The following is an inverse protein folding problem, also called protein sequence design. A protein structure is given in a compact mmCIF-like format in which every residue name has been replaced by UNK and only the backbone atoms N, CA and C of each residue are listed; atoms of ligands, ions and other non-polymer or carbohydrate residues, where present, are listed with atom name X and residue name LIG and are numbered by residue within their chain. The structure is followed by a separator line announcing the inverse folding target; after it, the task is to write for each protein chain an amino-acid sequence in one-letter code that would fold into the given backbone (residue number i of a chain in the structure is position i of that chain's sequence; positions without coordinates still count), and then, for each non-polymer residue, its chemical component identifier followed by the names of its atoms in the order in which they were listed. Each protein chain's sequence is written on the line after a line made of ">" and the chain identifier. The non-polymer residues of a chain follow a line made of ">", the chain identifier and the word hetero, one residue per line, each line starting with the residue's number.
data_IF_725722240474
#
_entry.id   IF_725722240474
#
_cell.length_a   1.000
_cell.length_b   1.000
_cell.length_c   1.000
_cell.angle_alpha   90.00
_cell.angle_beta   90.00
_cell.angle_gamma   90.00
#
_symmetry.space_group_name_H-M   'P 1'
#
loop_
_entity.id
_entity.type
_entity.pdbx_description
1 polymer ?
#
# COMPACT_ATOMS: atom_id res chain seq x y z
N UNK A 1 9.68 -26.73 3.31
CA UNK A 1 10.31 -26.20 1.98
C UNK A 1 8.63 -25.97 1.32
N UNK A 2 7.50 -25.00 2.13
CA UNK A 2 6.18 -25.00 1.79
C UNK A 2 5.86 -24.15 0.24
N UNK A 3 5.45 -24.40 -0.44
CA UNK A 3 4.37 -23.68 -1.00
C UNK A 3 5.04 -21.75 -1.38
N UNK A 4 5.41 -21.98 -2.51
CA UNK A 4 5.99 -20.40 -3.14
C UNK A 4 4.66 -20.49 -4.18
N UNK A 5 3.54 -21.40 -4.63
CA UNK A 5 2.93 -21.27 -5.45
C UNK A 5 0.78 -21.21 -5.01
N UNK A 6 0.74 -20.93 -4.27
CA UNK A 6 -0.01 -20.78 -3.32
C UNK A 6 -0.25 -19.39 -2.72
N UNK A 7 0.71 -18.37 -2.80
CA UNK A 7 1.36 -17.41 -2.40
C UNK A 7 0.95 -16.56 -3.43
N UNK A 8 1.89 -16.88 -4.93
CA UNK A 8 1.29 -15.91 -5.95
C UNK A 8 0.25 -15.92 -6.42
N UNK A 9 -0.58 -17.01 -6.10
CA UNK A 9 -1.82 -16.51 -6.59
C UNK A 9 -2.71 -15.62 -6.07
N UNK A 10 -2.31 -15.76 -4.56
CA UNK A 10 -2.52 -14.54 -3.72
C UNK A 10 -2.24 -12.82 -4.14
N UNK A 11 -0.89 -13.07 -3.90
CA UNK A 11 -0.59 -11.55 -4.39
C UNK A 11 -0.74 -11.20 -5.50
N UNK A 12 -1.34 -11.75 -6.41
CA UNK A 12 -1.94 -11.20 -7.85
C UNK A 12 -3.35 -10.90 -8.18
N UNK A 13 -4.16 -11.22 -6.76
CA UNK A 13 -5.22 -10.79 -6.41
C UNK A 13 -5.49 -9.74 -5.40
N UNK A 14 -4.25 -9.74 -4.61
CA UNK A 14 -4.08 -8.46 -3.67
C UNK A 14 -3.55 -7.10 -4.91
N UNK A 15 -2.66 -7.43 -5.32
CA UNK A 15 -2.08 -6.31 -6.01
C UNK A 15 -3.30 -5.76 -7.30
N UNK A 16 -4.00 -6.28 -7.67
CA UNK A 16 -5.39 -6.00 -8.40
C UNK A 16 -6.53 -5.30 -7.20
N UNK A 17 -6.40 -5.74 -6.19
CA UNK A 17 -6.81 -5.01 -4.96
C UNK A 17 -6.74 -3.60 -4.82
N UNK A 18 -5.32 -3.45 -4.56
CA UNK A 18 -4.64 -2.27 -4.44
C UNK A 18 -4.71 -1.59 -5.50
N UNK A 19 -4.72 -1.59 -6.70
CA UNK A 19 -5.24 -1.14 -7.95
C UNK A 19 -6.42 -0.30 -8.20
N UNK A 20 -7.74 -1.75 -8.12
CA UNK A 20 -8.96 -1.27 -8.31
C UNK A 20 -9.53 -0.07 -7.17
N UNK A 21 -8.51 -0.25 -5.59
CA UNK A 21 -8.42 0.97 -4.81
C UNK A 21 -8.37 2.63 -5.11
N UNK A 22 -7.29 2.32 -5.86
CA UNK A 22 -6.93 3.51 -6.01
C UNK A 22 -7.27 4.88 -6.40
N UNK A 23 -8.46 4.50 -7.36
CA UNK A 23 -9.35 5.74 -8.16
C UNK A 23 -10.35 5.99 -6.50
N UNK A 24 -10.72 5.31 -5.86
CA UNK A 24 -11.79 5.70 -4.72
C UNK A 24 -10.96 6.10 -3.42
N UNK A 25 -9.54 6.10 -3.21
CA UNK A 25 -8.51 6.28 -2.38
C UNK A 25 -7.64 8.02 -2.66
N UNK A 26 -7.80 7.77 -3.59
CA UNK A 26 -6.82 9.22 -4.72
C UNK A 26 -7.72 10.48 -4.28
N UNK A 27 -8.99 10.08 -4.32
CA UNK A 27 -10.06 11.35 -3.71
C UNK A 27 -11.10 10.73 -2.90
N UNK A 28 -10.76 11.28 -1.83
CA UNK A 28 -12.49 11.18 -1.54
C UNK A 28 -13.87 11.51 -1.84
N UNK A 29 -14.74 10.50 -1.47
CA UNK A 29 -15.79 9.99 -2.07
C UNK A 29 -16.91 9.03 -1.35
N UNK A 30 -18.00 8.57 -2.01
CA UNK A 30 -19.08 7.88 -1.11
C UNK A 30 -18.75 6.21 -0.76
N UNK A 31 -17.79 6.19 -2.01
CA UNK A 31 -17.43 4.36 -1.88
C UNK A 31 -15.78 4.56 -0.72
N UNK A 32 -15.34 5.58 -0.49
CA UNK A 32 -14.14 5.67 0.15
C UNK A 32 -13.90 4.78 1.46
N UNK A 33 -15.13 4.94 2.09
CA UNK A 33 -15.37 4.02 3.90
C UNK A 33 -15.27 2.46 3.39
N UNK A 34 -16.27 2.11 1.96
CA UNK A 34 -15.95 1.12 1.71
C UNK A 34 -15.09 -0.22 1.52
N UNK A 35 -14.20 0.69 0.50
CA UNK A 35 -13.13 0.49 0.00
C UNK A 35 -11.59 0.57 1.22
N UNK A 36 -11.47 1.07 2.00
CA UNK A 36 -11.43 1.44 3.27
C UNK A 36 -11.70 0.02 4.33
N UNK A 37 -12.78 -0.41 4.41
CA UNK A 37 -12.93 -1.50 4.99
C UNK A 37 -12.86 -2.58 4.46
N UNK A 38 -12.85 -2.97 3.04
CA UNK A 38 -11.92 -4.22 2.26
C UNK A 38 -10.52 -4.18 2.33
N UNK A 39 -9.95 -2.97 2.44
CA UNK A 39 -8.39 -2.94 2.75
C UNK A 39 -7.99 -3.21 3.92
N UNK A 40 -9.38 -3.34 5.05
CA UNK A 40 -8.36 -3.41 6.59
C UNK A 40 -8.58 -5.28 6.47
N UNK A 41 -9.93 -5.88 5.80
CA UNK A 41 -10.13 -6.88 5.94
C UNK A 41 -9.16 -7.60 5.35
N UNK A 42 -7.96 -7.27 4.94
CA UNK A 42 -6.62 -7.84 3.62
C UNK A 42 -5.45 -7.58 4.56
N UNK A 43 -5.82 -6.71 5.69
CA UNK A 43 -4.43 -5.82 6.30
C UNK A 43 -3.52 -6.63 6.32
N UNK A 44 -3.05 -7.65 7.04
CA UNK A 44 -1.98 -8.08 7.22
C UNK A 44 -1.37 -9.03 6.07
N UNK A 45 -2.26 -9.16 4.39
CA UNK A 45 -1.91 -9.86 3.49
C UNK A 45 -1.23 -8.32 3.00
N UNK A 46 -1.77 -7.17 2.75
CA UNK A 46 -1.44 -6.14 2.30
C UNK A 46 0.20 -5.37 2.97
N UNK A 47 0.34 -5.66 3.90
CA UNK A 47 1.80 -5.49 4.65
C UNK A 47 2.58 -6.57 3.80
N UNK A 48 2.23 -7.49 4.13
CA UNK A 48 3.31 -8.66 3.47
C UNK A 48 3.35 -9.00 1.72
N UNK A 49 2.43 -8.38 1.26
CA UNK A 49 2.20 -8.34 -0.62
C UNK A 49 3.79 -7.32 -0.09
N UNK A 50 3.62 -5.43 0.15
CA UNK A 50 4.54 -5.04 0.18
C UNK A 50 5.66 -5.45 0.38
N UNK A 51 5.81 -5.86 1.64
CA UNK A 51 7.38 -6.27 2.15
C UNK A 51 7.92 -7.10 0.98
N UNK A 52 7.24 -8.08 0.59
CA UNK A 52 7.55 -8.98 -0.51
C UNK A 52 8.08 -8.29 -2.25
N UNK A 53 7.09 -7.33 -2.19
CA UNK A 53 7.08 -6.79 -3.10
C UNK A 53 8.74 -5.55 -3.28
N UNK A 54 8.90 -5.53 -2.10
CA UNK A 54 10.15 -4.04 -1.98
C UNK A 54 11.38 -5.10 -2.83
N UNK A 55 11.66 -6.56 -2.27
CA UNK A 55 12.80 -7.21 -2.56
C UNK A 55 12.27 -8.08 -4.16
N UNK A 56 10.96 -8.41 -4.50
CA UNK A 56 10.93 -9.02 -5.65
C UNK A 56 10.40 -8.43 -6.90
N UNK A 57 9.59 -7.00 -6.82
CA UNK A 57 9.02 -6.10 -7.67
C UNK A 57 9.02 -4.42 -7.40
N UNK A 58 10.47 -3.86 -7.17
CA UNK A 58 10.44 -2.49 -6.33
C UNK A 58 9.27 -1.59 -7.43
N UNK A 59 9.48 -1.28 -8.92
CA UNK A 59 8.14 -0.71 -9.16
C UNK A 59 7.07 -0.96 -8.97
N UNK A 60 6.25 -1.99 -9.06
CA UNK A 60 4.96 -2.74 -8.42
C UNK A 60 5.10 -2.04 -6.55
N UNK A 61 6.14 -2.49 -5.82
CA UNK A 61 6.25 -2.24 -4.38
C UNK A 61 5.82 -0.78 -4.30
N UNK A 62 6.52 0.10 -5.23
CA UNK A 62 6.19 1.56 -5.17
C UNK A 62 4.91 1.57 -5.23
N UNK A 63 4.47 1.62 -6.37
CA UNK A 63 3.08 1.82 -6.65
C UNK A 63 2.10 1.05 -6.03
N UNK A 64 2.21 -0.17 -5.00
CA UNK A 64 1.33 -0.64 -4.00
C UNK A 64 1.34 0.26 -2.86
N UNK A 65 2.72 0.86 -2.38
CA UNK A 65 2.63 1.64 -1.07
C UNK A 65 2.23 3.03 -1.26
N UNK A 66 2.72 3.30 -2.51
CA UNK A 66 1.91 4.74 -2.70
C UNK A 66 0.29 4.83 -3.17
N UNK A 67 -0.28 4.04 -3.20
CA UNK A 67 -1.90 3.61 -3.56
C UNK A 67 -2.63 3.54 -2.01
N UNK A 68 -1.36 2.86 -1.05
CA UNK A 68 -2.37 2.46 0.07
C UNK A 68 -1.78 3.87 1.08
N UNK A 69 -1.13 4.24 1.31
CA UNK A 69 -0.71 5.73 1.74
C UNK A 69 -2.72 6.15 2.86
N UNK A 70 -3.14 6.25 1.66
CA UNK A 70 -4.54 7.14 2.76
C UNK A 70 -5.23 5.68 3.54
N UNK A 71 -5.23 4.44 3.41
CA UNK A 71 -5.62 3.64 4.04
C UNK A 71 -4.60 3.44 5.59
N UNK A 72 -3.32 3.70 5.27
CA UNK A 72 -2.27 3.95 6.52
C UNK A 72 -2.86 4.35 7.65
N UNK A 73 -3.24 5.75 7.13
CA UNK A 73 -3.31 7.32 7.61
C UNK A 73 -4.60 6.67 8.33
N UNK A 74 -5.76 6.82 7.72
CA UNK A 74 -7.08 6.73 7.93
C UNK A 74 -7.10 5.63 8.86
N UNK A 75 -6.85 4.15 8.92
CA UNK A 75 -6.83 3.18 9.76
C UNK A 75 -6.14 3.27 10.85
N UNK A 76 -5.31 4.03 11.31
CA UNK A 76 -4.06 3.64 12.20
C UNK A 76 -3.32 3.46 12.17
N UNK A 77 -2.65 2.79 10.72
CA UNK A 77 -1.65 2.26 10.89
C UNK A 77 -0.34 2.57 9.87
N UNK A 78 0.06 3.80 10.70
CA UNK A 78 0.73 4.60 10.39
C UNK A 78 2.30 4.64 10.83
N UNK A 79 2.44 3.76 11.44
CA UNK A 79 4.27 3.73 11.73
C UNK A 79 4.86 2.28 11.09
N UNK A 80 3.84 1.10 10.41
CA UNK A 80 3.61 0.67 9.39
C UNK A 80 4.04 0.94 8.12
N UNK A 81 3.07 1.98 7.94
CA UNK A 81 2.70 2.45 6.53
C UNK A 81 3.86 3.64 6.37
N UNK A 82 4.25 4.41 7.18
CA UNK A 82 5.05 5.39 7.27
C UNK A 82 7.10 4.58 6.56
N UNK A 83 7.37 3.12 8.02
CA UNK A 83 8.34 2.58 7.40
C UNK A 83 8.31 1.69 5.87
N UNK A 84 7.12 1.48 4.85
CA UNK A 84 7.06 0.69 3.66
C UNK A 84 7.13 2.20 2.92
N UNK A 85 6.55 3.20 3.61
CA UNK A 85 6.74 4.38 2.47
C UNK A 85 8.18 5.13 2.04
N UNK A 86 9.23 5.00 3.38
CA UNK A 86 10.42 5.06 3.66
C UNK A 86 11.02 4.55 2.68
N UNK A 87 10.93 3.41 2.88
CA UNK A 87 11.57 2.57 1.83
C UNK A 87 11.06 2.41 0.50
N UNK A 88 10.13 2.52 -0.11
CA UNK A 88 9.09 2.44 -1.43
C UNK A 88 9.54 4.13 -1.96
N UNK A 89 9.80 4.84 -1.09
CA UNK A 89 10.35 6.37 -1.67
C UNK A 89 11.38 6.29 -1.85
N UNK A 90 12.37 5.48 -1.58
CA UNK A 90 13.61 5.19 -2.56
C UNK A 90 13.92 4.60 -3.45
N UNK A 91 12.82 4.16 -4.41
CA UNK A 91 12.52 3.52 -5.84
C UNK A 91 12.47 4.77 -6.83
N UNK A 92 13.29 4.79 -7.79
CA UNK A 92 12.86 5.68 -8.81
C UNK A 92 11.39 5.19 -9.67
N UNK A 93 10.22 5.79 -9.89
CA UNK A 93 9.55 5.36 -11.01
C UNK A 93 8.57 6.62 -10.69
N UNK A 94 7.29 6.17 -11.60
CA UNK A 94 6.41 7.74 -11.73
C UNK A 94 5.29 7.54 -10.23
N UNK A 95 5.14 6.57 -9.67
CA UNK A 95 4.37 6.68 -8.17
C UNK A 95 5.35 6.90 -7.15
N UNK A 96 6.79 7.74 -7.14
CA UNK A 96 7.70 8.40 -6.25
C UNK A 96 6.92 9.45 -5.75
N UNK A 97 6.63 10.48 -6.42
CA UNK A 97 6.01 11.77 -5.93
C UNK A 97 4.72 11.22 -4.80
N UNK A 98 3.50 10.56 -5.37
CA UNK A 98 2.26 9.89 -4.46
C UNK A 98 3.25 9.49 -3.61
N UNK A 99 3.87 8.50 -3.53
CA UNK A 99 4.60 7.86 -2.22
C UNK A 99 5.09 9.04 -1.11
N UNK A 100 6.00 9.48 -1.34
CA UNK A 100 6.67 10.91 -0.54
C UNK A 100 5.23 11.98 -0.17
N UNK A 101 4.20 11.88 -0.86
CA UNK A 101 3.22 12.77 -0.48
C UNK A 101 2.34 12.26 1.08
N UNK A 102 2.72 10.38 0.69
CA UNK A 102 2.05 10.16 1.66
C UNK A 102 3.19 9.85 3.08
N UNK A 103 3.98 9.54 2.95
CA UNK A 103 5.22 9.56 3.46
C UNK A 103 5.36 11.32 4.47
N UNK A 104 4.99 12.38 3.60
CA UNK A 104 4.85 13.72 4.56
C UNK A 104 3.74 13.80 5.50
N UNK A 105 2.78 13.41 4.70
CA UNK A 105 1.54 13.24 5.33
C UNK A 105 1.57 12.46 6.80
N UNK A 106 1.95 11.38 6.60
CA UNK A 106 1.64 10.31 7.59
C UNK A 106 2.81 11.13 8.70
N UNK A 107 3.99 11.29 8.51
CA UNK A 107 5.22 12.12 9.37
C UNK A 107 4.23 13.25 9.83
N UNK A 108 3.89 14.35 9.35
CA UNK A 108 3.47 15.09 9.80
C UNK A 108 2.67 14.70 10.94
N UNK A 109 1.39 14.20 10.59
CA UNK A 109 0.14 13.64 11.66
C UNK A 109 1.14 12.59 12.91
N UNK A 110 2.52 12.47 12.82
CA UNK A 110 2.78 11.84 13.84
C UNK A 110 3.71 12.58 14.80
N UNK A 111 3.77 14.22 14.83
CA UNK A 111 4.66 15.15 15.35
C UNK A 111 6.42 15.18 14.83
#
# INVERSE_FOLDING_TARGET
>A
MTDLAAAAGSDGSLIVLVREARPHLARTGPETEAWLSRLEEQHDALHDLVEQLLVTDPLTALEAAATLWPFWWQRGHMNEGRELLERAATIDGADRPHALKGLGTIAFRQG
#
